data_IF_573237483943
#
_entry.id   IF_573237483943
#
_cell.length_a   1.000
_cell.length_b   1.000
_cell.length_c   1.000
_cell.angle_alpha   90.00
_cell.angle_beta   90.00
_cell.angle_gamma   90.00
#
_symmetry.space_group_name_H-M   'P 1'
#
loop_
_entity.id
_entity.type
_entity.pdbx_description
1 polymer ?
#
# COMPACT_ATOMS: atom_id res chain seq x y z
N UNK A 1 4.63 -51.66 19.99
CA UNK A 1 5.41 -50.58 19.18
C UNK A 1 4.66 -49.00 18.18
N UNK A 2 5.01 -48.24 18.74
CA UNK A 2 4.05 -47.16 18.45
C UNK A 2 4.85 -46.37 16.68
N UNK A 3 4.26 -46.25 16.31
CA UNK A 3 4.83 -46.03 14.87
C UNK A 3 5.24 -44.69 14.90
N UNK A 4 6.17 -44.58 14.74
CA UNK A 4 6.93 -42.76 14.89
C UNK A 4 6.36 -42.20 13.70
N UNK A 5 5.38 -41.16 13.88
CA UNK A 5 4.91 -40.71 12.40
C UNK A 5 5.79 -39.69 12.45
N UNK A 6 6.89 -39.59 11.03
CA UNK A 6 7.43 -38.63 10.79
C UNK A 6 7.24 -37.12 10.04
N UNK A 7 6.47 -36.80 11.41
CA UNK A 7 6.06 -35.08 11.16
C UNK A 7 6.76 -34.05 11.64
N UNK A 8 7.75 -34.97 12.51
CA UNK A 8 8.77 -33.80 13.05
C UNK A 8 9.98 -33.74 12.01
N UNK A 9 9.83 -32.22 11.32
CA UNK A 9 11.13 -31.82 10.72
C UNK A 9 12.76 -31.92 11.67
N UNK A 10 13.39 -32.67 10.72
CA UNK A 10 15.02 -33.07 11.16
C UNK A 10 15.10 -31.71 12.05
N UNK A 11 16.48 -31.94 13.29
CA UNK A 11 16.30 -30.82 14.12
C UNK A 11 17.06 -29.50 13.69
N UNK A 12 17.73 -29.93 12.27
CA UNK A 12 18.70 -28.99 11.70
C UNK A 12 17.17 -27.77 10.94
N UNK A 13 16.20 -29.06 10.59
CA UNK A 13 15.21 -27.48 9.55
C UNK A 13 14.11 -27.17 10.54
N UNK A 14 14.35 -27.57 12.08
CA UNK A 14 13.81 -26.83 13.18
C UNK A 14 14.30 -25.41 13.50
N UNK A 15 15.99 -25.90 13.56
CA UNK A 15 16.61 -24.65 14.15
C UNK A 15 16.46 -23.83 12.82
N UNK A 16 16.44 -23.80 11.46
CA UNK A 16 16.61 -23.41 10.54
C UNK A 16 15.43 -22.62 10.29
N UNK A 17 14.25 -23.16 10.51
CA UNK A 17 13.03 -22.32 10.55
C UNK A 17 12.76 -21.35 11.73
N UNK A 18 13.19 -21.74 12.80
CA UNK A 18 13.16 -21.00 14.02
C UNK A 18 14.37 -19.74 13.65
N UNK A 19 15.73 -19.89 13.18
CA UNK A 19 15.98 -18.89 12.95
C UNK A 19 15.62 -17.91 11.52
N UNK A 20 15.43 -18.16 10.41
CA UNK A 20 14.54 -17.50 9.76
C UNK A 20 13.47 -16.83 10.38
N UNK A 21 12.74 -17.40 11.09
CA UNK A 21 11.15 -16.56 11.24
C UNK A 21 11.90 -15.44 12.33
N UNK A 22 12.66 -15.43 13.40
CA UNK A 22 13.42 -14.41 13.98
C UNK A 22 13.88 -13.43 13.11
N UNK A 23 15.06 -14.33 12.23
CA UNK A 23 15.26 -13.39 11.38
C UNK A 23 14.44 -12.64 10.47
N UNK A 24 13.15 -12.92 10.01
CA UNK A 24 12.06 -12.12 9.62
C UNK A 24 11.08 -11.03 10.57
N UNK A 25 11.17 -11.84 11.72
CA UNK A 25 10.74 -10.69 12.41
C UNK A 25 11.40 -9.69 12.68
N UNK A 26 12.55 -9.42 12.92
CA UNK A 26 13.74 -8.88 13.21
C UNK A 26 13.86 -7.89 11.99
N UNK A 27 13.95 -7.77 10.91
CA UNK A 27 14.37 -7.54 9.40
C UNK A 27 13.46 -7.17 8.26
N UNK A 28 12.53 -7.44 8.61
CA UNK A 28 11.38 -7.83 7.50
C UNK A 28 10.79 -6.35 7.82
N UNK A 29 10.06 -5.54 6.28
CA UNK A 29 8.78 -4.27 6.70
C UNK A 29 7.95 -5.03 7.31
N UNK A 30 6.70 -3.89 8.06
CA UNK A 30 6.36 -4.02 8.78
C UNK A 30 4.77 -5.26 8.67
N UNK A 31 4.69 -6.33 9.30
CA UNK A 31 3.83 -7.09 9.23
C UNK A 31 3.24 -7.48 10.30
N UNK A 32 2.40 -7.82 10.64
CA UNK A 32 1.17 -8.14 11.78
C UNK A 32 0.12 -9.11 11.49
N UNK A 33 -0.09 -10.49 12.39
CA UNK A 33 -1.44 -11.31 12.47
C UNK A 33 -2.07 -10.53 13.46
N UNK A 34 -3.59 -10.96 13.08
CA UNK A 34 -4.68 -10.32 13.73
C UNK A 34 -6.05 -11.54 14.29
N UNK A 35 -6.82 -11.68 14.78
CA UNK A 35 -7.41 -12.64 14.92
C UNK A 35 -9.16 -11.49 14.34
N UNK A 36 -9.92 -12.32 14.66
CA UNK A 36 -11.40 -11.92 14.18
C UNK A 36 -12.04 -10.69 15.25
N UNK A 37 -11.36 -10.32 16.23
CA UNK A 37 -11.65 -9.14 16.91
C UNK A 37 -10.86 -8.38 16.75
N UNK A 38 -10.10 -8.35 16.33
CA UNK A 38 -9.16 -7.09 16.01
C UNK A 38 -7.99 -7.27 16.99
N UNK A 39 -7.44 -8.35 17.67
CA UNK A 39 -6.51 -8.10 18.48
C UNK A 39 -5.34 -8.39 17.73
N UNK A 40 -3.83 -8.24 17.93
CA UNK A 40 -2.73 -8.43 17.78
C UNK A 40 -2.06 -9.56 18.09
N UNK A 41 -1.92 -10.88 17.44
CA UNK A 41 -0.96 -12.01 17.72
C UNK A 41 -0.18 -12.23 17.65
N UNK A 42 0.74 -11.86 16.37
CA UNK A 42 2.22 -11.58 16.13
C UNK A 42 2.53 -10.20 15.44
N UNK A 43 3.81 -10.02 14.84
CA UNK A 43 4.03 -8.68 14.55
C UNK A 43 5.57 -9.01 14.43
N UNK A 44 5.85 -7.85 13.23
CA UNK A 44 7.08 -7.60 13.18
C UNK A 44 8.20 -6.94 14.37
N UNK A 45 9.12 -6.58 14.36
CA UNK A 45 9.67 -5.35 15.33
C UNK A 45 9.39 -4.19 15.07
N UNK A 46 9.33 -4.38 13.56
CA UNK A 46 9.49 -2.82 12.99
C UNK A 46 7.62 -2.65 13.11
N UNK A 47 6.54 -3.01 13.54
CA UNK A 47 5.23 -2.31 14.16
C UNK A 47 5.25 -1.44 14.89
N UNK A 48 6.16 -1.69 16.12
CA UNK A 48 5.22 -0.65 17.14
C UNK A 48 6.24 0.50 16.35
N UNK A 49 7.50 0.23 16.21
CA UNK A 49 8.17 1.45 15.95
C UNK A 49 7.27 2.11 14.63
N UNK A 50 6.90 1.77 13.74
CA UNK A 50 5.83 2.37 12.54
C UNK A 50 4.84 3.32 13.60
N UNK A 51 3.81 2.67 14.51
CA UNK A 51 3.10 3.22 14.79
C UNK A 51 3.74 4.35 16.26
N UNK A 52 5.10 4.18 16.63
CA UNK A 52 5.70 5.16 17.37
C UNK A 52 5.04 4.73 18.92
N UNK A 53 5.16 3.71 18.93
CA UNK A 53 4.82 2.96 20.26
C UNK A 53 5.62 3.09 21.77
N UNK A 54 5.79 3.07 22.48
CA UNK A 54 6.46 3.02 23.53
C UNK A 54 6.94 1.42 24.43
N UNK A 55 5.62 0.70 24.31
CA UNK A 55 5.36 -0.55 24.51
C UNK A 55 5.41 -1.27 22.93
N UNK A 56 6.13 -2.63 23.21
CA UNK A 56 6.60 -3.25 22.11
C UNK A 56 6.07 -4.41 22.23
N UNK A 57 5.07 -5.01 23.23
CA UNK A 57 4.12 -6.03 22.90
C UNK A 57 2.75 -5.50 22.75
N UNK A 58 2.25 -5.88 21.47
CA UNK A 58 1.11 -6.27 21.19
C UNK A 58 0.06 -6.98 21.23
N UNK A 59 0.66 -7.97 21.97
CA UNK A 59 -0.18 -9.38 22.25
C UNK A 59 -1.62 -8.98 22.82
N UNK A 60 -2.89 -9.40 22.17
CA UNK A 60 -4.24 -9.21 22.78
C UNK A 60 -4.48 -8.23 23.22
N UNK A 61 -3.49 -7.09 22.11
CA UNK A 61 -4.12 -5.85 22.23
C UNK A 61 -4.75 -5.49 21.00
N UNK A 62 -6.22 -4.55 20.85
CA UNK A 62 -6.46 -3.88 19.71
C UNK A 62 -5.49 -2.44 19.48
N UNK A 63 -6.04 -1.83 18.18
CA UNK A 63 -5.54 -0.40 18.15
C UNK A 63 -6.26 0.53 18.69
N UNK A 64 -7.65 0.02 19.15
CA UNK A 64 -8.23 1.17 20.18
C UNK A 64 -7.43 1.26 21.34
N UNK A 65 -7.30 0.54 22.29
CA UNK A 65 -6.62 -0.08 23.48
C UNK A 65 -5.33 0.64 23.32
N UNK A 66 -4.21 0.38 22.04
CA UNK A 66 -2.97 0.65 22.00
C UNK A 66 -2.95 2.01 21.91
N UNK A 67 -4.55 2.95 21.63
CA UNK A 67 -4.47 4.70 21.24
C UNK A 67 -4.02 4.38 20.34
N UNK A 68 -4.12 3.71 18.86
CA UNK A 68 -3.52 4.04 17.45
C UNK A 68 -4.45 3.97 16.70
N UNK A 69 -4.00 4.90 15.69
CA UNK A 69 -5.10 5.25 14.09
C UNK A 69 -6.32 5.28 14.53
N UNK A 70 -6.98 6.22 13.54
CA UNK A 70 -7.99 6.66 13.79
C UNK A 70 -9.25 6.00 13.78
N UNK A 71 -10.63 6.30 14.59
CA UNK A 71 -11.87 5.28 14.58
C UNK A 71 -12.51 5.34 13.67
N UNK A 72 -12.13 6.00 12.19
CA UNK A 72 -12.48 5.45 11.15
C UNK A 72 -11.96 4.43 10.55
N UNK A 73 -10.90 4.33 10.45
CA UNK A 73 -9.48 3.57 10.25
C UNK A 73 -9.99 2.31 10.82
N UNK A 74 -10.25 2.36 12.07
CA UNK A 74 -10.70 1.25 13.02
C UNK A 74 -11.85 0.51 12.55
N UNK A 75 -13.09 1.05 12.64
CA UNK A 75 -14.70 0.89 11.49
C UNK A 75 -14.07 0.14 10.16
N UNK A 76 -13.29 0.90 9.44
CA UNK A 76 -12.69 0.66 7.66
C UNK A 76 -12.07 -0.81 8.21
N UNK A 77 -11.25 -0.89 8.84
CA UNK A 77 -10.30 -2.30 9.03
C UNK A 77 -11.07 -3.36 9.54
N UNK A 78 -12.09 -3.25 10.34
CA UNK A 78 -12.74 -4.08 10.79
C UNK A 78 -13.81 -5.35 9.93
N UNK A 79 -14.40 -4.14 8.59
CA UNK A 79 -15.35 -4.79 7.59
C UNK A 79 -13.54 -5.20 6.68
N UNK A 80 -12.81 -5.22 6.69
CA UNK A 80 -11.46 -5.34 5.43
C UNK A 80 -11.78 -6.91 6.39
N UNK A 81 -11.03 -7.17 7.59
CA UNK A 81 -10.24 -8.29 7.80
C UNK A 81 -12.07 -8.94 7.65
N UNK A 82 -12.93 -9.04 8.72
CA UNK A 82 -14.17 -10.09 8.13
C UNK A 82 -14.34 -9.98 6.65
N UNK A 83 -14.24 -9.18 6.05
CA UNK A 83 -14.40 -9.52 4.75
C UNK A 83 -13.21 -10.45 3.85
N UNK A 84 -11.92 -9.97 4.19
CA UNK A 84 -10.91 -10.91 3.78
C UNK A 84 -10.93 -12.56 4.53
N UNK A 85 -11.64 -12.84 6.17
CA UNK A 85 -11.83 -14.11 6.54
C UNK A 85 -12.71 -14.86 5.73
N UNK A 86 -13.96 -14.31 5.69
CA UNK A 86 -14.90 -14.74 5.27
C UNK A 86 -14.86 -15.08 3.21
N UNK A 87 -14.59 -14.47 2.57
CA UNK A 87 -14.65 -14.56 1.87
C UNK A 87 -12.77 -15.13 0.99
N UNK A 88 -12.40 -15.45 1.75
CA UNK A 88 -10.99 -15.90 1.65
C UNK A 88 -10.55 -15.18 0.36
N UNK A 89 -10.29 -13.33 0.71
CA UNK A 89 -9.71 -12.28 -0.18
C UNK A 89 -8.42 -12.16 0.35
N UNK A 90 -7.68 -11.37 -0.93
CA UNK A 90 -6.51 -10.50 -0.45
C UNK A 90 -7.24 -8.73 -0.83
N UNK A 91 -7.05 -8.51 -0.24
CA UNK A 91 -7.61 -7.05 0.13
C UNK A 91 -6.37 -6.17 -0.09
N UNK A 92 -6.13 -4.99 -1.10
CA UNK A 92 -4.99 -4.20 -1.16
C UNK A 92 -6.00 -2.89 -0.69
N UNK A 93 -5.19 -2.15 0.42
CA UNK A 93 -5.51 -0.43 0.58
C UNK A 93 -4.63 0.40 0.68
N UNK A 94 -4.78 1.65 -0.11
CA UNK A 94 -4.34 2.90 0.45
C UNK A 94 -4.44 3.04 1.95
N UNK A 95 -3.54 4.05 2.43
CA UNK A 95 -4.06 3.94 3.91
C UNK A 95 -2.96 5.47 4.34
N UNK A 96 -3.91 6.77 4.59
CA UNK A 96 -3.28 7.84 4.76
C UNK A 96 -3.57 8.46 6.23
N UNK A 97 -3.03 7.94 7.05
CA UNK A 97 -3.07 8.15 8.84
C UNK A 97 -1.98 9.18 9.20
N UNK A 98 -2.61 9.61 10.42
CA UNK A 98 -1.53 10.26 11.03
C UNK A 98 -0.70 9.43 12.03
N UNK A 99 0.37 8.60 12.06
CA UNK A 99 1.01 8.00 12.92
C UNK A 99 1.04 9.05 14.04
N UNK A 100 0.71 8.46 15.62
CA UNK A 100 0.36 9.66 16.81
C UNK A 100 1.66 11.15 17.02
N UNK A 101 2.91 10.35 16.30
CA UNK A 101 4.03 11.49 16.53
C UNK A 101 4.23 12.08 15.21
N UNK A 102 4.14 12.10 13.90
CA UNK A 102 4.16 12.95 12.88
C UNK A 102 3.53 13.67 13.05
N UNK A 103 4.01 14.52 12.21
CA UNK A 103 3.40 16.05 11.81
C UNK A 103 2.25 16.10 10.89
N UNK A 104 3.14 15.02 9.79
CA UNK A 104 2.11 14.74 8.51
C UNK A 104 1.77 13.57 8.04
N UNK A 105 0.20 13.50 7.84
CA UNK A 105 -0.22 12.60 7.04
C UNK A 105 0.51 11.41 6.21
N UNK A 106 1.00 10.51 6.52
CA UNK A 106 1.61 9.61 5.79
C UNK A 106 1.39 8.41 4.73
N UNK A 107 1.24 8.28 3.76
CA UNK A 107 0.46 7.09 2.87
C UNK A 107 1.65 6.26 3.17
N UNK A 108 0.52 4.35 3.30
CA UNK A 108 0.96 3.68 3.18
C UNK A 108 0.16 2.66 2.73
N UNK A 109 0.61 1.60 2.01
CA UNK A 109 0.18 0.57 1.68
C UNK A 109 -0.51 -1.05 2.21
N UNK A 110 -1.39 -1.03 2.78
CA UNK A 110 -1.91 -2.05 3.18
C UNK A 110 -2.01 -3.74 2.58
N UNK A 111 -1.86 -4.84 2.54
CA UNK A 111 -1.62 -6.13 1.84
C UNK A 111 -2.22 -6.62 3.15
N UNK A 112 -3.93 -7.01 3.28
CA UNK A 112 -4.27 -8.21 3.88
C UNK A 112 -5.08 -9.34 3.00
N UNK A 113 -4.48 -10.33 3.75
CA UNK A 113 -4.70 -11.35 3.34
C UNK A 113 -5.59 -12.91 4.59
N UNK A 114 -6.32 -13.73 4.21
CA UNK A 114 -6.56 -14.67 4.95
C UNK A 114 -5.53 -15.24 5.43
N UNK A 115 -5.52 -16.02 7.05
CA UNK A 115 -3.92 -16.71 7.36
C UNK A 115 -4.33 -17.73 7.90
N UNK A 116 -4.52 -18.75 7.56
CA UNK A 116 -5.05 -20.07 8.17
C UNK A 116 -4.06 -20.54 9.38
N UNK A 117 -4.46 -21.35 10.11
CA UNK A 117 -3.61 -21.95 11.45
C UNK A 117 -4.18 -22.76 12.16
N UNK A 118 -4.31 -23.97 11.67
CA UNK A 118 -5.06 -24.98 12.48
C UNK A 118 -6.47 -24.80 11.98
N UNK A 119 -7.96 -24.98 12.53
CA UNK A 119 -9.06 -24.82 12.06
C UNK A 119 -9.54 -23.23 12.09
N UNK A 120 -8.67 -22.18 12.95
CA UNK A 120 -8.87 -20.88 12.71
C UNK A 120 -8.59 -19.97 11.99
N UNK A 121 -9.26 -18.78 11.49
CA UNK A 121 -9.13 -18.02 10.74
C UNK A 121 -8.86 -16.12 11.32
N UNK A 122 -7.25 -16.43 11.03
CA UNK A 122 -6.79 -15.19 10.94
C UNK A 122 -6.60 -13.64 9.84
N UNK A 123 -5.99 -12.80 10.45
CA UNK A 123 -5.60 -11.89 8.87
C UNK A 123 -4.08 -11.89 9.20
N UNK A 124 -3.70 -11.73 8.19
CA UNK A 124 -2.04 -11.29 8.01
C UNK A 124 -2.16 -9.98 7.14
N UNK A 125 -1.01 -8.92 7.69
CA UNK A 125 -1.39 -7.70 6.89
C UNK A 125 0.10 -7.60 6.70
N UNK A 126 0.55 -7.23 5.57
CA UNK A 126 1.81 -6.54 5.19
C UNK A 126 1.44 -5.29 5.14
N UNK A 127 2.19 -4.10 6.13
CA UNK A 127 2.29 -2.17 5.42
C UNK A 127 3.52 -2.32 4.14
N UNK A 128 4.02 -1.48 3.15
CA UNK A 128 4.85 -1.19 2.39
C UNK A 128 4.67 0.29 2.32
N UNK A 129 5.68 1.19 2.01
CA UNK A 129 5.64 1.98 1.23
C UNK A 129 5.00 2.10 -0.05
N UNK A 130 4.50 3.42 -0.46
CA UNK A 130 3.39 3.61 -1.57
C UNK A 130 4.26 3.82 -3.03
N UNK A 131 5.53 3.66 -2.89
CA UNK A 131 6.50 3.81 -3.81
C UNK A 131 6.42 1.82 -4.47
N UNK A 132 6.01 1.02 -3.26
CA UNK A 132 6.28 -0.20 -3.63
C UNK A 132 5.16 -0.80 -4.77
N UNK A 133 3.98 0.13 -4.66
CA UNK A 133 2.80 -0.39 -5.42
C UNK A 133 2.77 -0.87 -6.77
N UNK A 134 3.51 0.47 -7.40
CA UNK A 134 3.76 -0.02 -8.57
C UNK A 134 5.01 -1.63 -8.89
N UNK A 135 5.95 -1.83 -8.28
CA UNK A 135 6.50 -3.33 -8.19
C UNK A 135 5.47 -4.20 -7.80
N UNK A 136 3.90 -4.03 -7.85
CA UNK A 136 3.51 -5.21 -7.73
C UNK A 136 2.06 -5.14 -8.45
N UNK A 137 1.90 -4.36 -9.61
CA UNK A 137 1.13 -4.29 -10.84
C UNK A 137 2.61 -5.42 -11.39
N UNK A 138 1.61 -6.68 -11.51
CA UNK A 138 2.97 -7.97 -12.41
C UNK A 138 3.12 -6.95 -13.94
N UNK A 139 3.65 -6.01 -14.01
CA UNK A 139 4.37 -6.10 -15.54
C UNK A 139 5.57 -6.84 -15.01
N UNK A 140 5.02 -8.12 -15.95
CA UNK A 140 6.40 -9.40 -15.78
C UNK A 140 7.56 -8.25 -16.14
N UNK A 141 8.96 -8.79 -15.45
CA UNK A 141 9.92 -8.12 -16.04
C UNK A 141 10.08 -8.25 -17.45
N UNK A 142 9.62 -9.50 -17.84
CA UNK A 142 9.59 -9.00 -19.43
C UNK A 142 8.94 -8.41 -20.43
N UNK A 143 7.86 -7.55 -20.02
CA UNK A 143 7.22 -6.24 -20.47
C UNK A 143 8.32 -5.12 -19.78
N UNK A 144 9.13 -5.15 -18.80
CA UNK A 144 9.78 -3.42 -18.81
C UNK A 144 11.06 -3.58 -19.61
N UNK A 145 10.97 -4.97 -19.83
CA UNK A 145 12.48 -5.24 -21.33
C UNK A 145 12.08 -5.75 -22.83
N UNK A 146 10.77 -6.06 -22.52
CA UNK A 146 10.63 -6.05 -24.23
C UNK A 146 10.13 -4.47 -24.48
N UNK A 147 10.59 -3.95 -25.95
CA UNK A 147 10.56 -2.64 -26.15
C UNK A 147 8.90 -2.53 -26.22
N UNK A 148 7.74 -3.39 -26.04
CA UNK A 148 6.14 -3.60 -26.04
C UNK A 148 5.63 -2.91 -24.87
N UNK A 149 6.35 -1.95 -23.97
CA UNK A 149 5.37 -0.75 -23.50
C UNK A 149 4.65 -0.16 -24.74
N UNK A 150 3.18 -0.67 -24.53
CA UNK A 150 2.62 0.18 -25.86
C UNK A 150 2.34 1.28 -25.15
N UNK A 151 2.92 2.49 -25.28
CA UNK A 151 2.66 3.93 -25.11
C UNK A 151 1.53 4.31 -26.44
N UNK A 152 0.51 4.39 -25.75
CA UNK A 152 -1.07 5.11 -26.80
C UNK A 152 0.20 6.41 -27.25
N UNK A 153 0.53 7.06 -28.72
CA UNK A 153 1.01 8.11 -28.78
C UNK A 153 2.53 8.05 -28.10
N UNK A 154 3.29 8.63 -29.27
CA UNK A 154 4.46 8.67 -29.44
C UNK A 154 4.85 10.30 -28.26
N UNK A 155 5.52 9.84 -27.12
CA UNK A 155 5.36 10.69 -26.20
C UNK A 155 6.53 12.05 -26.95
N UNK A 156 5.80 13.13 -26.99
CA UNK A 156 6.75 14.21 -27.14
C UNK A 156 8.07 14.76 -27.40
N UNK A 157 8.81 13.85 -26.31
CA UNK A 157 9.92 14.05 -25.72
C UNK A 157 10.78 12.84 -25.63
N UNK A 158 11.85 12.07 -25.72
CA UNK A 158 12.15 11.19 -25.42
C UNK A 158 12.51 10.82 -24.09
N UNK A 159 11.80 9.60 -23.46
CA UNK A 159 11.72 8.95 -22.37
C UNK A 159 12.69 10.00 -20.85
N UNK A 160 14.04 9.64 -21.57
CA UNK A 160 14.95 9.81 -20.30
C UNK A 160 15.35 11.54 -20.48
N UNK A 161 14.02 12.34 -20.85
CA UNK A 161 14.58 13.57 -20.59
C UNK A 161 13.40 14.25 -19.49
N UNK A 162 12.94 13.50 -19.02
CA UNK A 162 11.84 12.94 -18.09
C UNK A 162 12.60 12.74 -16.59
N UNK A 163 14.03 12.46 -16.89
CA UNK A 163 14.83 12.11 -16.11
C UNK A 163 15.01 12.84 -14.84
N UNK A 164 15.25 14.30 -15.33
CA UNK A 164 15.52 15.80 -14.87
C UNK A 164 14.31 16.34 -14.26
N UNK A 165 13.45 16.23 -14.67
CA UNK A 165 11.99 16.61 -14.52
C UNK A 165 11.25 16.32 -12.96
N UNK A 166 11.35 17.19 -12.08
CA UNK A 166 10.74 16.96 -10.92
C UNK A 166 9.34 18.05 -11.13
N UNK A 167 8.00 17.27 -10.77
CA UNK A 167 6.74 17.60 -11.47
C UNK A 167 6.33 18.56 -10.66
N UNK A 168 6.63 19.15 -9.31
CA UNK A 168 6.96 20.12 -7.93
C UNK A 168 7.40 21.33 -8.94
N UNK A 169 8.32 21.50 -10.07
CA UNK A 169 8.78 22.51 -10.55
C UNK A 169 7.83 23.51 -11.40
N UNK A 170 7.10 22.17 -12.10
CA UNK A 170 5.92 22.63 -12.89
C UNK A 170 4.46 23.12 -13.10
N UNK A 171 4.16 22.55 -12.06
CA UNK A 171 2.49 21.75 -11.69
C UNK A 171 2.46 22.93 -10.07
N UNK A 172 1.84 23.51 -9.78
CA UNK A 172 1.39 23.55 -9.23
C UNK A 172 0.53 22.93 -7.55
N UNK A 173 0.43 23.24 -6.29
CA UNK A 173 0.12 22.25 -5.37
C UNK A 173 -1.11 21.50 -5.94
N UNK A 174 -2.29 21.89 -6.67
CA UNK A 174 -3.70 21.39 -6.72
C UNK A 174 -3.58 20.89 -7.89
N UNK A 175 -2.82 20.93 -9.06
CA UNK A 175 -2.59 20.65 -9.86
C UNK A 175 -1.68 19.24 -9.80
N UNK A 176 -0.72 19.27 -8.62
CA UNK A 176 -0.17 18.28 -8.21
C UNK A 176 -0.98 17.37 -7.32
N UNK A 177 -1.44 17.78 -6.26
CA UNK A 177 -2.64 16.97 -5.78
C UNK A 177 -3.78 15.82 -6.88
N UNK A 178 -3.79 16.45 -7.30
CA UNK A 178 -4.89 16.05 -8.64
C UNK A 178 -4.11 14.62 -8.81
N UNK A 179 -3.39 14.81 -9.60
CA UNK A 179 -1.89 13.90 -10.46
C UNK A 179 -1.56 12.84 -9.36
N UNK A 180 -1.22 12.94 -8.49
CA UNK A 180 -0.85 12.21 -7.33
C UNK A 180 -1.72 11.28 -6.86
N UNK A 181 -3.15 11.72 -6.82
CA UNK A 181 -4.01 10.87 -6.57
C UNK A 181 -4.39 10.25 -7.62
N UNK A 182 -3.80 10.25 -9.07
CA UNK A 182 -4.06 9.29 -10.35
C UNK A 182 -2.88 8.23 -10.44
N UNK A 183 -2.07 8.79 -9.48
CA UNK A 183 -0.59 7.70 -9.44
C UNK A 183 -1.52 6.60 -8.21
N UNK A 184 -2.16 7.28 -7.43
CA UNK A 184 -2.52 6.33 -6.27
C UNK A 184 -3.70 5.51 -6.47
N UNK A 185 -4.17 5.31 -8.15
CA UNK A 185 -5.18 4.83 -8.36
C UNK A 185 -6.56 5.55 -7.89
N UNK A 186 -6.83 6.53 -7.80
CA UNK A 186 -8.02 7.15 -7.68
C UNK A 186 -8.54 7.58 -9.56
N UNK A 187 -9.73 7.33 -9.27
CA UNK A 187 -10.78 7.77 -10.57
C UNK A 187 -10.84 9.37 -9.88
N UNK A 188 -11.47 9.90 -11.41
CA UNK A 188 -11.52 11.01 -11.66
C UNK A 188 -12.64 11.86 -10.83
N UNK A 189 -13.83 10.69 -10.42
CA UNK A 189 -15.06 11.18 -9.90
C UNK A 189 -14.43 10.93 -8.43
N UNK A 190 -13.55 10.58 -7.71
CA UNK A 190 -13.05 9.84 -6.30
C UNK A 190 -12.51 11.75 -6.17
N UNK A 191 -11.10 11.64 -7.27
CA UNK A 191 -10.80 12.92 -6.98
C UNK A 191 -11.12 13.99 -7.05
N UNK A 192 -12.62 14.33 -7.56
CA UNK A 192 -13.87 15.57 -7.95
C UNK A 192 -13.95 15.55 -6.09
N UNK A 193 -14.78 14.66 -5.16
CA UNK A 193 -15.24 14.28 -3.88
C UNK A 193 -13.70 15.00 -3.16
N UNK A 194 -12.43 14.27 -3.48
CA UNK A 194 -11.33 14.37 -2.64
C UNK A 194 -11.81 15.99 -2.85
N UNK A 195 -10.83 16.64 -3.80
CA UNK A 195 -11.03 17.79 -3.57
C UNK A 195 -11.54 19.11 -4.13
N UNK A 196 -13.21 18.77 -3.71
CA UNK A 196 -14.06 19.14 -3.05
C UNK A 196 -14.97 20.16 -4.72
N UNK A 197 -14.44 19.08 -5.50
CA UNK A 197 -14.30 20.29 -6.90
C UNK A 197 -15.31 19.35 -7.83
N UNK A 198 -15.91 20.06 -9.09
CA UNK A 198 -17.08 19.45 -10.19
C UNK A 198 -16.31 18.28 -10.75
N UNK A 199 -16.50 17.58 -11.04
CA UNK A 199 -15.64 16.30 -12.32
C UNK A 199 -15.72 16.83 -13.58
N UNK A 200 -16.32 18.08 -14.32
CA UNK A 200 -15.40 18.52 -15.55
C UNK A 200 -14.26 19.28 -15.22
N UNK A 201 -14.38 20.07 -13.93
CA UNK A 201 -13.12 21.36 -13.75
C UNK A 201 -12.00 19.91 -13.29
N UNK A 202 -12.50 19.22 -12.95
CA UNK A 202 -11.57 17.73 -12.46
C UNK A 202 -10.47 17.10 -13.56
N UNK A 203 -11.29 17.28 -14.59
CA UNK A 203 -11.09 16.69 -15.78
C UNK A 203 -9.58 17.59 -16.67
N UNK A 204 -10.70 18.87 -16.41
CA UNK A 204 -9.38 20.11 -17.37
C UNK A 204 -8.61 19.93 -16.48
N UNK A 205 -8.39 20.18 -15.38
CA UNK A 205 -7.50 20.07 -14.84
C UNK A 205 -6.00 19.14 -15.04
N UNK A 206 -6.81 17.93 -14.93
CA UNK A 206 -5.47 16.32 -15.10
C UNK A 206 -5.41 16.96 -16.56
N UNK A 207 -5.52 17.00 -17.36
CA UNK A 207 -5.59 17.61 -18.78
C UNK A 207 -4.56 18.54 -19.71
N UNK A 208 -4.74 19.82 -18.51
CA UNK A 208 -3.79 20.66 -18.34
C UNK A 208 -2.74 20.52 -17.58
N UNK A 209 -2.59 19.88 -16.78
CA UNK A 209 -1.03 19.23 -15.97
C UNK A 209 -0.42 18.27 -16.60
N UNK A 210 -1.19 17.34 -17.71
CA UNK A 210 -0.45 16.38 -18.24
C UNK A 210 0.13 17.39 -19.76
N UNK A 211 -0.46 18.21 -20.07
CA UNK A 211 -0.13 19.53 -21.32
C UNK A 211 1.42 20.26 -20.67
N UNK A 212 1.39 20.52 -19.52
CA UNK A 212 2.46 21.15 -18.73
C UNK A 212 3.70 20.13 -18.92
N UNK A 213 3.29 18.80 -18.15
CA UNK A 213 4.35 17.51 -18.19
C UNK A 213 4.93 17.14 -19.60
N UNK A 214 3.97 17.74 -20.62
CA UNK A 214 4.21 17.10 -21.76
C UNK A 214 4.25 15.26 -22.15
N UNK A 215 3.33 14.76 -21.26
CA UNK A 215 2.80 12.99 -21.06
C UNK A 215 1.54 12.96 -21.56
N UNK A 216 0.67 14.05 -21.99
CA UNK A 216 -0.43 14.09 -23.20
C UNK A 216 -1.43 12.76 -22.29
N UNK A 217 -1.46 11.79 -21.98
CA UNK A 217 -2.49 10.32 -21.37
C UNK A 217 -2.33 10.57 -20.44
N UNK A 218 -2.89 9.58 -19.25
CA UNK A 218 -3.12 9.29 -17.79
C UNK A 218 -2.13 8.13 -18.35
N UNK A 219 -2.19 7.14 -19.01
CA UNK A 219 -1.04 5.93 -19.46
C UNK A 219 0.61 6.39 -19.70
N UNK A 220 0.83 7.42 -19.88
CA UNK A 220 1.77 8.04 -20.28
C UNK A 220 2.68 8.49 -18.99
N UNK A 221 1.72 9.44 -18.52
CA UNK A 221 1.57 10.22 -16.99
C UNK A 221 2.05 8.59 -16.15
N UNK A 222 1.56 8.02 -15.85
CA UNK A 222 1.61 6.45 -15.17
C UNK A 222 3.08 6.02 -15.36
N UNK A 223 3.11 5.91 -16.66
CA UNK A 223 4.55 5.05 -16.97
C UNK A 223 5.28 6.14 -16.69
N UNK A 224 5.77 7.03 -17.05
CA UNK A 224 7.17 8.08 -16.53
C UNK A 224 7.10 8.50 -15.30
N UNK A 225 5.95 8.52 -14.10
CA UNK A 225 6.11 8.58 -12.99
C UNK A 225 6.44 7.20 -12.51
N UNK A 226 5.98 6.14 -12.57
CA UNK A 226 6.95 4.69 -12.14
C UNK A 226 8.27 4.90 -12.59
N UNK A 227 8.59 5.60 -13.50
CA UNK A 227 10.43 4.96 -13.99
C UNK A 227 11.33 5.88 -13.17
N UNK A 228 10.83 6.95 -12.62
CA UNK A 228 10.98 8.17 -12.09
C UNK A 228 10.89 8.36 -10.84
N UNK A 229 10.06 7.68 -10.17
CA UNK A 229 9.52 7.59 -8.62
C UNK A 229 8.87 8.51 -8.26
N UNK A 230 7.93 9.58 -9.05
CA UNK A 230 7.43 10.34 -9.11
C UNK A 230 6.37 10.37 -7.57
N UNK A 231 6.19 9.16 -7.40
CA UNK A 231 4.95 9.03 -6.56
C UNK A 231 5.72 9.29 -5.16
N UNK A 232 6.82 9.65 -5.00
CA UNK A 232 7.34 9.83 -3.85
C UNK A 232 6.99 11.34 -3.58
N UNK A 233 6.97 12.18 -4.38
CA UNK A 233 6.72 13.48 -3.98
C UNK A 233 4.81 13.72 -3.34
N UNK A 234 5.00 13.39 -1.84
CA UNK A 234 3.88 13.65 -1.57
C UNK A 234 2.88 14.98 -1.87
N UNK A 235 1.55 15.21 -2.39
CA UNK A 235 0.99 16.67 -1.62
C UNK A 235 0.43 16.94 -0.67
N UNK A 236 1.13 18.41 -0.14
CA UNK A 236 0.97 18.65 1.19
C UNK A 236 -0.44 18.84 1.97
N UNK A 237 -1.38 19.28 0.54
CA UNK A 237 -2.70 18.99 0.81
C UNK A 237 -3.59 17.54 1.16
N UNK A 238 -2.69 16.47 0.69
CA UNK A 238 -3.00 14.93 1.25
C UNK A 238 -2.27 14.79 2.91
N UNK A 239 -1.16 15.42 3.10
CA UNK A 239 -0.59 15.50 4.56
C UNK A 239 -1.55 15.49 5.47
N UNK A 240 -2.38 16.31 5.11
CA UNK A 240 -3.34 16.74 6.25
C UNK A 240 -4.74 16.21 6.50
N UNK A 241 -5.06 15.19 5.90
CA UNK A 241 -6.78 14.80 6.16
C UNK A 241 -5.76 13.13 5.89
N UNK A 242 -6.95 12.06 6.78
CA UNK A 242 -6.95 10.83 6.65
C UNK A 242 -7.58 10.09 5.55
N UNK A 243 -7.29 9.56 5.13
CA UNK A 243 -8.23 8.69 3.70
C UNK A 243 -7.84 7.09 3.46
N UNK A 244 -8.70 6.14 3.40
CA UNK A 244 -8.53 4.61 3.14
C UNK A 244 -9.76 4.65 1.47
N UNK A 245 -8.48 3.83 0.62
CA UNK A 245 -9.11 3.61 -0.41
C UNK A 245 -8.94 2.02 -0.54
N UNK A 246 -9.66 1.42 -1.04
CA UNK A 246 -9.32 -0.17 -2.03
C UNK A 246 -8.90 0.17 -3.00
N UNK A 247 -7.65 -0.26 -3.12
CA UNK A 247 -6.86 -0.21 -4.50
C UNK A 247 -7.34 -1.16 -5.53
N UNK A 248 -7.77 -2.43 -4.84
CA UNK A 248 -7.76 -3.78 -5.43
C UNK A 248 -8.03 -5.57 -4.68
N UNK A 249 -8.76 -5.64 -5.06
CA UNK A 249 -9.53 -7.32 -4.22
C UNK A 249 -9.07 -8.48 -4.85
N UNK A 250 -8.47 -9.44 -4.68
CA UNK A 250 -7.79 -10.41 -5.00
C UNK A 250 -8.33 -11.48 -4.42
N UNK A 251 -8.89 -12.40 -5.35
CA UNK A 251 -9.46 -14.25 -4.67
C UNK A 251 -7.91 -14.70 -4.03
N UNK A 252 -7.90 -15.07 -2.95
CA UNK A 252 -6.91 -15.53 -2.34
C UNK A 252 -6.84 -17.24 -3.01
N UNK A 253 -5.26 -17.61 -3.36
CA UNK A 253 -5.05 -19.13 -4.16
C UNK A 253 -5.16 -20.02 -2.88
N UNK A 254 -6.32 -20.84 -2.37
CA UNK A 254 -5.92 -21.81 -1.33
C UNK A 254 -4.96 -22.71 -1.95
#
# INVERSE_FOLDING_TARGET
MAKHNSIDLSVRSQDLLTAFLQHYTDNAAPWFIMNADGEYLLHSRTVPELFKLKNTNLYGKSDEELGVLSKNYRRRNKKIRTTVMSKSLRIITLEIHLFYRDKHYTPLVYITEPFLFGDEKYTITRVIDVCSLRRFSFMSYNKMLSKESSTDSVLEKPVREFSELNPLDFLNESQWCALWLCLMGYSYRDISKITERNLKNTAELLNRSFRTLNVHTLKNFLYISGLYGWERYIPKTIQSKSVTKILKIIKAAC
#
